data_IF_937005087902
#
_entry.id   IF_937005087902
#
_cell.length_a   1.000
_cell.length_b   1.000
_cell.length_c   1.000
_cell.angle_alpha   90.00
_cell.angle_beta   90.00
_cell.angle_gamma   90.00
#
_symmetry.space_group_name_H-M   'P 1'
#
loop_
_entity.id
_entity.type
_entity.pdbx_description
1 polymer ?
#
# COMPACT_ATOMS: atom_id res chain seq x y z
N UNK A 1 21.39 -39.28 -10.00
CA UNK A 1 20.95 -37.78 -10.23
C UNK A 1 19.21 -38.00 -9.32
N UNK A 2 18.95 -37.82 -8.27
CA UNK A 2 17.40 -38.37 -8.43
C UNK A 2 16.67 -36.91 -8.88
N UNK A 3 15.87 -37.27 -10.52
CA UNK A 3 14.93 -36.44 -11.10
C UNK A 3 13.67 -36.69 -10.15
N UNK A 4 13.87 -35.08 -8.89
CA UNK A 4 12.42 -34.91 -8.02
C UNK A 4 11.06 -34.46 -8.91
N UNK A 5 11.22 -35.61 -9.79
CA UNK A 5 9.73 -35.18 -10.39
C UNK A 5 8.56 -34.44 -9.61
N UNK A 6 8.30 -33.36 -9.77
CA UNK A 6 7.13 -33.00 -8.74
C UNK A 6 6.32 -32.48 -9.52
N UNK A 7 4.86 -33.42 -9.28
CA UNK A 7 3.76 -33.46 -9.57
C UNK A 7 3.43 -31.52 -10.23
N UNK A 8 2.44 -31.93 -10.97
CA UNK A 8 2.20 -30.40 -11.43
C UNK A 8 0.75 -30.02 -9.96
N UNK A 9 0.80 -28.78 -9.64
CA UNK A 9 -0.09 -28.47 -8.93
C UNK A 9 -1.44 -28.32 -9.31
N UNK A 10 -2.86 -28.71 -9.43
CA UNK A 10 -4.11 -28.37 -9.24
C UNK A 10 -4.61 -27.56 -8.94
N UNK A 11 -5.03 -26.51 -9.30
CA UNK A 11 -5.50 -25.28 -8.63
C UNK A 11 -6.23 -24.67 -9.66
N UNK A 12 -7.96 -24.41 -9.32
CA UNK A 12 -9.29 -23.93 -9.90
C UNK A 12 -8.92 -24.83 -11.44
N UNK A 13 -9.51 -25.86 -11.49
CA UNK A 13 -8.88 -26.10 -12.92
C UNK A 13 -7.49 -25.94 -14.00
N UNK A 14 -6.74 -25.43 -13.40
CA UNK A 14 -5.54 -25.54 -14.20
C UNK A 14 -4.39 -26.56 -13.90
N UNK A 15 -3.28 -26.81 -14.73
CA UNK A 15 -2.15 -27.37 -14.18
C UNK A 15 -1.04 -26.09 -13.67
N UNK A 16 -0.83 -26.20 -12.74
CA UNK A 16 0.71 -25.48 -12.17
C UNK A 16 1.68 -26.50 -12.61
N UNK A 17 3.00 -25.95 -13.52
CA UNK A 17 4.09 -26.49 -13.49
C UNK A 17 4.87 -26.23 -12.63
N UNK A 18 5.55 -27.04 -12.17
CA UNK A 18 6.42 -27.23 -10.99
C UNK A 18 7.68 -27.07 -11.27
N UNK A 19 9.20 -26.48 -11.37
CA UNK A 19 9.88 -26.61 -12.28
C UNK A 19 11.22 -27.90 -11.43
N UNK A 20 12.17 -28.27 -11.78
CA UNK A 20 12.56 -29.21 -11.11
C UNK A 20 13.45 -29.08 -9.80
N UNK A 21 13.72 -27.28 -9.80
CA UNK A 21 13.85 -26.60 -8.46
C UNK A 21 12.98 -26.73 -7.56
N UNK A 22 11.57 -27.15 -7.41
CA UNK A 22 10.71 -27.04 -6.86
C UNK A 22 9.97 -25.53 -7.33
N UNK A 23 10.12 -25.11 -7.90
CA UNK A 23 9.46 -23.61 -7.82
C UNK A 23 8.45 -23.49 -8.82
N UNK A 24 7.32 -23.08 -8.55
CA UNK A 24 5.86 -23.18 -8.88
C UNK A 24 6.12 -22.14 -10.34
N UNK A 25 5.81 -22.06 -11.49
CA UNK A 25 5.33 -21.79 -12.15
C UNK A 25 4.17 -21.49 -12.73
N UNK A 26 3.33 -20.08 -12.31
CA UNK A 26 2.09 -19.74 -12.55
C UNK A 26 1.90 -19.29 -13.91
N UNK A 27 0.92 -19.63 -14.78
CA UNK A 27 1.02 -19.51 -16.03
C UNK A 27 0.11 -17.71 -16.17
N UNK A 28 0.30 -17.12 -17.27
CA UNK A 28 -0.35 -15.77 -17.35
C UNK A 28 -1.60 -15.64 -17.41
N UNK A 29 -2.18 -16.83 -17.98
CA UNK A 29 -3.48 -17.02 -18.08
C UNK A 29 -4.32 -17.48 -16.78
N UNK A 30 -3.69 -18.30 -15.79
CA UNK A 30 -3.97 -18.14 -14.32
C UNK A 30 -3.71 -17.24 -13.06
N UNK A 31 -2.75 -16.38 -13.59
CA UNK A 31 -2.65 -14.80 -12.91
C UNK A 31 -3.80 -14.43 -13.46
N UNK A 32 -4.14 -14.39 -15.00
CA UNK A 32 -5.61 -13.37 -14.81
C UNK A 32 -6.87 -13.50 -14.38
N UNK A 33 -6.85 -14.99 -14.87
CA UNK A 33 -8.56 -15.87 -13.97
C UNK A 33 -8.92 -15.34 -12.44
N UNK A 34 -7.28 -15.53 -11.71
CA UNK A 34 -7.33 -15.41 -10.17
C UNK A 34 -7.62 -14.20 -10.14
N UNK A 35 -7.14 -13.09 -10.78
CA UNK A 35 -7.23 -11.42 -10.61
C UNK A 35 -9.01 -11.27 -11.18
N UNK A 36 -8.88 -11.84 -11.97
CA UNK A 36 -10.78 -11.57 -12.44
C UNK A 36 -11.83 -11.71 -11.42
N UNK A 37 -11.87 -13.35 -11.53
CA UNK A 37 -12.45 -14.00 -10.42
C UNK A 37 -12.99 -13.00 -9.04
N UNK A 38 -11.22 -12.29 -8.41
CA UNK A 38 -10.84 -11.80 -7.37
C UNK A 38 -11.57 -10.03 -7.41
N UNK A 39 -11.47 -9.82 -8.63
CA UNK A 39 -12.19 -8.22 -8.99
C UNK A 39 -13.64 -8.37 -8.99
N UNK A 40 -14.08 -9.57 -9.84
CA UNK A 40 -15.64 -10.12 -9.42
C UNK A 40 -16.46 -10.36 -8.14
N UNK A 41 -15.34 -10.79 -6.74
CA UNK A 41 -16.02 -11.06 -5.56
C UNK A 41 -16.45 -12.56 -5.91
N UNK A 42 -16.13 -13.11 -6.43
CA UNK A 42 -16.49 -14.76 -6.23
C UNK A 42 -15.32 -15.44 -5.80
N UNK A 43 -13.95 -14.79 -6.08
CA UNK A 43 -12.99 -15.70 -4.93
C UNK A 43 -12.51 -14.34 -4.07
N UNK A 44 -12.33 -15.01 -2.50
CA UNK A 44 -11.46 -14.26 -1.82
C UNK A 44 -9.81 -14.43 -1.85
N UNK A 45 -9.59 -13.16 -1.35
CA UNK A 45 -7.53 -13.30 -1.05
C UNK A 45 -7.22 -14.51 -0.03
N UNK A 46 -8.38 -15.10 0.74
CA UNK A 46 -8.04 -16.22 1.31
C UNK A 46 -8.16 -17.54 0.77
N UNK A 47 -9.08 -17.95 -0.06
CA UNK A 47 -9.24 -18.50 -0.94
C UNK A 47 -8.42 -18.92 -2.03
N UNK A 48 -7.69 -17.72 -2.31
CA UNK A 48 -6.44 -17.99 -3.44
C UNK A 48 -5.23 -18.30 -2.70
N UNK A 49 -5.28 -18.04 -1.18
CA UNK A 49 -3.88 -18.33 -0.55
C UNK A 49 -3.71 -19.36 -0.38
N UNK A 50 -4.96 -19.69 -0.02
CA UNK A 50 -5.04 -21.74 0.79
C UNK A 50 -5.12 -22.42 -0.48
N UNK A 51 -5.72 -22.17 -0.95
CA UNK A 51 -5.75 -23.28 -2.40
C UNK A 51 -4.37 -23.03 -3.20
N UNK A 52 -3.69 -21.90 -3.54
CA UNK A 52 -2.04 -22.17 -4.26
C UNK A 52 -1.16 -22.06 -3.61
N UNK A 53 -1.33 -21.91 -2.37
CA UNK A 53 -0.61 -22.03 -1.00
C UNK A 53 0.63 -20.78 -1.62
N UNK A 54 0.23 -19.51 -2.01
CA UNK A 54 1.21 -18.63 -1.51
C UNK A 54 1.11 -17.40 -1.05
N UNK A 55 1.58 -16.64 -0.56
CA UNK A 55 0.99 -15.27 0.10
C UNK A 55 0.46 -14.41 -0.08
N UNK A 56 -0.12 -13.36 0.42
CA UNK A 56 -1.06 -12.53 0.22
C UNK A 56 -0.07 -11.72 -0.76
N UNK A 57 0.93 -11.32 -0.37
CA UNK A 57 1.68 -10.19 -0.49
C UNK A 57 1.99 -10.99 -2.56
N UNK A 58 1.93 -12.45 -2.53
CA UNK A 58 2.34 -12.88 -4.22
C UNK A 58 1.21 -12.54 -5.30
N UNK A 59 0.02 -12.52 -4.53
CA UNK A 59 -1.23 -12.40 -5.07
C UNK A 59 -1.25 -11.51 -5.51
N UNK A 60 -0.95 -9.49 -4.69
CA UNK A 60 -1.11 -8.75 -4.54
C UNK A 60 0.36 -8.24 -5.89
N UNK A 61 1.22 -8.78 -5.60
CA UNK A 61 2.19 -8.72 -7.34
C UNK A 61 1.67 -9.31 -8.50
N UNK A 62 1.03 -10.37 -8.40
CA UNK A 62 0.31 -10.45 -9.59
C UNK A 62 -0.73 -9.56 -10.14
N UNK A 63 -1.50 -9.01 -8.96
CA UNK A 63 -1.95 -7.42 -9.23
C UNK A 63 -1.36 -6.53 -10.17
N UNK A 64 -0.09 -5.78 -9.38
CA UNK A 64 0.44 -5.66 -9.99
C UNK A 64 0.81 -5.45 -11.52
N UNK A 65 2.03 -6.59 -11.86
CA UNK A 65 2.12 -7.03 -13.06
C UNK A 65 1.06 -6.91 -14.02
N UNK A 66 -0.09 -7.36 -13.67
CA UNK A 66 -1.35 -7.22 -14.44
C UNK A 66 -1.30 -5.65 -15.54
N UNK A 67 -1.47 -4.96 -13.97
CA UNK A 67 -1.93 -3.69 -14.43
C UNK A 67 -0.84 -2.76 -15.06
N UNK A 68 0.53 -3.74 -15.78
CA UNK A 68 1.27 -3.10 -16.24
C UNK A 68 2.23 -2.35 -15.92
N UNK A 69 2.62 -2.73 -14.24
CA UNK A 69 3.53 -2.06 -13.36
C UNK A 69 4.14 -3.14 -13.14
N UNK A 70 5.51 -3.15 -13.71
CA UNK A 70 6.60 -4.31 -13.88
C UNK A 70 7.02 -3.88 -12.17
N UNK A 71 6.91 -4.39 -11.34
CA UNK A 71 7.33 -4.41 -9.95
C UNK A 71 8.69 -5.57 -9.82
N UNK A 72 9.73 -4.69 -9.59
CA UNK A 72 10.95 -5.55 -9.05
C UNK A 72 10.69 -5.38 -8.34
N UNK A 73 11.47 -7.00 -7.85
CA UNK A 73 11.83 -7.37 -6.53
C UNK A 73 12.48 -6.21 -5.95
N UNK A 74 13.62 -5.28 -6.19
CA UNK A 74 13.87 -3.83 -5.64
C UNK A 74 12.95 -2.95 -5.30
N UNK A 75 11.89 -2.79 -6.16
CA UNK A 75 10.90 -1.80 -6.22
C UNK A 75 9.67 -2.21 -4.70
N UNK A 76 9.60 -3.72 -4.74
CA UNK A 76 8.91 -4.24 -3.56
C UNK A 76 9.62 -3.54 -2.36
N UNK A 77 11.52 -3.98 -2.15
CA UNK A 77 11.72 -3.39 -1.12
C UNK A 77 11.80 -1.91 -0.71
N UNK A 78 11.78 -1.09 -1.76
CA UNK A 78 12.23 0.23 -1.89
C UNK A 78 10.58 0.62 -0.91
N UNK A 79 9.77 0.15 -1.05
CA UNK A 79 8.66 0.40 -1.08
C UNK A 79 8.13 -0.39 0.76
N UNK A 80 8.50 -1.39 1.03
CA UNK A 80 8.61 -2.18 2.27
C UNK A 80 9.87 -1.21 3.50
N UNK A 81 9.38 0.03 3.59
CA UNK A 81 9.85 0.22 4.54
C UNK A 81 9.45 -0.29 6.04
N UNK A 82 9.91 -0.57 6.65
CA UNK A 82 9.37 -1.27 7.72
C UNK A 82 10.71 -0.61 8.53
N UNK A 83 9.97 0.42 9.49
CA UNK A 83 11.02 0.63 10.78
C UNK A 83 10.80 -0.09 11.96
N UNK A 84 12.12 -0.35 12.35
CA UNK A 84 12.64 -1.19 13.36
C UNK A 84 12.00 -0.05 14.69
N UNK A 85 10.91 -0.39 15.66
CA UNK A 85 10.81 0.21 16.94
C UNK A 85 11.61 -0.23 17.63
N UNK A 86 12.97 0.17 18.10
CA UNK A 86 13.41 -0.30 19.61
C UNK A 86 12.52 0.33 20.79
N UNK A 87 11.93 -0.70 21.22
CA UNK A 87 11.05 -0.26 22.57
C UNK A 87 12.56 -0.32 23.90
N UNK A 88 13.23 1.16 23.45
CA UNK A 88 14.46 0.92 25.00
C UNK A 88 13.29 1.05 26.27
N UNK A 89 13.13 -0.42 26.91
CA UNK A 89 12.31 -0.64 28.39
C UNK A 89 13.02 0.26 29.21
N UNK A 90 12.87 1.13 29.30
CA UNK A 90 14.02 2.09 30.10
C UNK A 90 13.21 2.15 31.42
N UNK A 91 14.17 1.08 32.44
CA UNK A 91 13.50 1.01 34.05
C UNK A 91 13.96 1.93 34.78
N UNK A 92 13.02 2.81 34.71
CA UNK A 92 12.92 4.40 35.63
C UNK A 92 13.59 5.18 35.69
N UNK A 93 13.15 6.41 35.16
CA UNK A 93 13.38 8.00 35.54
C UNK A 93 12.36 8.56 34.99
N UNK A 94 11.20 9.54 35.32
CA UNK A 94 10.45 10.42 34.60
C UNK A 94 11.29 11.24 34.35
N UNK A 95 11.06 11.46 32.65
CA UNK A 95 11.55 12.24 31.67
C UNK A 95 9.97 12.46 30.63
N UNK A 96 9.50 13.69 31.30
CA UNK A 96 8.06 14.16 30.27
C UNK A 96 8.15 14.07 28.94
N UNK A 97 7.20 13.15 28.13
CA UNK A 97 7.56 13.88 26.52
C UNK A 97 7.56 15.29 26.61
N UNK A 98 8.26 15.59 25.73
CA UNK A 98 8.32 17.01 25.63
C UNK A 98 6.93 17.35 24.64
N UNK A 99 6.13 17.89 25.05
CA UNK A 99 4.73 17.56 24.38
C UNK A 99 4.97 18.92 23.09
N UNK A 100 5.20 18.91 22.27
CA UNK A 100 5.59 19.76 20.83
C UNK A 100 4.24 20.24 21.18
N UNK A 101 4.11 21.74 21.23
CA UNK A 101 2.80 22.19 21.07
C UNK A 101 1.97 21.90 19.96
N UNK A 102 0.64 21.22 19.92
CA UNK A 102 -0.01 21.15 19.02
C UNK A 102 -0.40 22.28 18.53
N UNK A 103 -0.16 22.26 17.24
CA UNK A 103 -0.54 22.97 16.06
C UNK A 103 -1.39 22.54 14.73
N UNK A 104 -1.61 24.19 14.23
CA UNK A 104 -2.76 22.96 13.09
C UNK A 104 -1.94 23.52 11.59
N UNK A 105 -2.07 22.61 10.83
CA UNK A 105 -1.44 22.79 9.51
C UNK A 105 -2.50 22.79 8.63
N UNK A 106 -2.60 24.02 7.64
CA UNK A 106 -3.30 24.34 6.55
C UNK A 106 -2.11 24.15 5.50
N UNK A 107 -2.74 23.15 4.36
CA UNK A 107 -1.51 22.63 3.22
C UNK A 107 -2.71 22.96 1.86
N UNK A 108 -2.22 24.56 1.29
CA UNK A 108 -2.99 25.26 -0.41
C UNK A 108 -2.48 24.14 -1.08
N UNK A 109 -2.56 24.95 -1.93
CA UNK A 109 -2.05 24.54 -3.57
C UNK A 109 -0.43 24.90 -3.75
N UNK A 110 -0.10 26.30 -3.21
CA UNK A 110 1.05 26.60 -3.28
C UNK A 110 1.07 27.61 -2.06
N UNK A 111 0.61 27.23 -0.79
CA UNK A 111 0.93 27.86 0.28
C UNK A 111 0.85 26.81 1.61
N UNK A 112 1.33 27.09 2.46
CA UNK A 112 1.21 26.11 3.87
C UNK A 112 1.23 26.97 4.75
N UNK A 113 0.26 26.90 5.66
CA UNK A 113 0.06 27.73 6.65
C UNK A 113 0.35 27.11 7.97
N UNK A 114 1.13 27.12 9.06
CA UNK A 114 1.23 27.29 10.98
C UNK A 114 0.52 27.84 11.42
N UNK A 115 -0.74 27.42 11.99
CA UNK A 115 -1.20 28.22 13.11
C UNK A 115 -0.92 27.05 14.53
N UNK A 116 -1.60 28.24 15.71
CA UNK A 116 -0.94 27.68 17.34
C UNK A 116 -2.52 26.80 17.15
N UNK A 117 -2.28 25.61 18.20
CA UNK A 117 -3.95 25.05 18.70
C UNK A 117 -4.85 25.72 18.98
N UNK A 118 -4.90 26.95 19.67
CA UNK A 118 -5.61 27.71 20.49
C UNK A 118 -6.51 28.67 19.71
N UNK A 119 -5.94 28.87 18.09
CA UNK A 119 -6.31 29.55 17.00
C UNK A 119 -8.01 29.84 16.96
N UNK A 120 -8.81 30.70 17.02
CA UNK A 120 -10.14 30.77 17.45
C UNK A 120 -10.57 30.15 15.38
N UNK A 121 -11.57 29.00 15.91
CA UNK A 121 -12.16 28.57 14.97
C UNK A 121 -12.91 29.11 13.69
N UNK A 122 -12.92 30.38 14.36
CA UNK A 122 -14.26 31.65 13.08
C UNK A 122 -13.07 31.73 12.03
N UNK A 123 -11.75 32.11 12.10
CA UNK A 123 -10.67 33.02 12.12
C UNK A 123 -10.19 31.98 10.67
N UNK A 124 -10.32 30.57 11.61
CA UNK A 124 -9.37 29.79 10.79
C UNK A 124 -10.70 29.08 9.69
N UNK A 125 -12.00 28.99 9.61
CA UNK A 125 -12.83 28.94 8.48
C UNK A 125 -12.23 30.67 7.44
N UNK A 126 -12.49 31.55 8.27
CA UNK A 126 -12.12 32.50 6.95
C UNK A 126 -10.95 32.77 6.63
N UNK A 127 -10.15 31.66 7.11
CA UNK A 127 -8.53 31.28 6.16
C UNK A 127 -8.88 30.54 5.31
N UNK A 128 -9.36 29.32 5.40
CA UNK A 128 -9.95 28.02 4.73
C UNK A 128 -10.83 29.30 3.44
N UNK A 129 -12.02 29.86 3.56
CA UNK A 129 -12.62 30.02 2.60
C UNK A 129 -11.45 31.31 1.59
N UNK A 130 -10.84 31.62 2.11
CA UNK A 130 -9.96 32.88 1.32
C UNK A 130 -8.76 31.97 1.02
N UNK A 131 -8.39 30.57 1.22
CA UNK A 131 -7.53 29.99 0.45
C UNK A 131 -8.38 29.23 -0.85
N UNK A 132 -10.05 28.96 -0.76
CA UNK A 132 -10.70 28.16 -1.71
C UNK A 132 -11.08 29.35 -2.70
N UNK A 133 -11.08 30.08 -2.40
CA UNK A 133 -11.72 31.63 -3.41
C UNK A 133 -9.89 31.85 -4.32
N UNK A 134 -10.06 31.35 -5.65
CA UNK A 134 -9.06 31.41 -6.43
C UNK A 134 -9.66 33.13 -7.18
N UNK A 135 -8.29 34.01 -7.04
CA UNK A 135 -8.31 35.05 -7.43
C UNK A 135 -9.38 34.55 -8.82
N UNK A 136 -10.76 35.44 -8.58
CA UNK A 136 -11.16 35.93 -9.86
C UNK A 136 -12.07 37.38 -9.49
N UNK A 137 -11.03 38.05 -9.32
CA UNK A 137 -11.41 39.41 -9.46
C UNK A 137 -9.96 40.46 -10.34
N UNK A 138 -9.91 40.33 -11.22
CA UNK A 138 -10.21 41.39 -12.38
C UNK A 138 -9.20 42.05 -12.98
N UNK A 139 -9.24 42.55 -14.02
CA UNK A 139 -9.46 43.74 -14.59
C UNK A 139 -8.99 43.93 -16.53
N UNK A 140 -10.01 43.90 -16.95
CA UNK A 140 -10.45 44.95 -17.50
C UNK A 140 -10.06 44.92 -19.12
N UNK A 141 -10.39 46.64 -19.84
CA UNK A 141 -11.77 47.51 -19.75
C UNK A 141 -12.54 46.86 -20.87
#
# INVERSE_FOLDING_TARGET
MSEKNNPPLQAFGFSIPVTPAGRRVWPPKFKRFVLDKMSSGELTLDEIVETCGVSKSYVYQWRMQAQGKPVTAAEWRAKAQFAEIVVQQDEGSGTEPVSLPARIILSGLVTEITLPHDYPIDDLVRIIRAMETPDNVGVGP
#
